data_IF_716198331521
#
_entry.id   IF_716198331521
#
_cell.length_a   1.000
_cell.length_b   1.000
_cell.length_c   1.000
_cell.angle_alpha   90.00
_cell.angle_beta   90.00
_cell.angle_gamma   90.00
#
_symmetry.space_group_name_H-M   'P 1'
#
loop_
_entity.id
_entity.type
_entity.pdbx_description
1 polymer ?
#
# COMPACT_ATOMS: atom_id res chain seq x y z
N UNK A 1 4.04 -23.04 3.74
CA UNK A 1 3.34 -22.31 2.49
C UNK A 1 3.17 -20.65 3.12
N UNK A 2 4.02 -19.93 2.35
CA UNK A 2 4.05 -18.52 2.84
C UNK A 2 2.42 -17.74 1.86
N UNK A 3 1.49 -17.27 2.90
CA UNK A 3 0.43 -16.71 1.76
C UNK A 3 1.31 -15.66 1.38
N UNK A 4 0.32 -15.16 0.08
CA UNK A 4 0.93 -14.14 -0.75
C UNK A 4 -0.05 -13.41 -0.83
N UNK A 5 0.03 -11.75 -1.03
CA UNK A 5 -0.97 -10.50 -0.57
C UNK A 5 -0.98 -9.98 -1.77
N UNK A 6 -1.38 -8.90 -2.53
CA UNK A 6 -1.81 -7.88 -3.68
C UNK A 6 -2.75 -7.31 -2.48
N UNK A 7 -2.34 -6.09 -2.79
CA UNK A 7 -3.36 -4.50 -2.26
C UNK A 7 -3.63 -4.01 -3.70
N UNK A 8 -4.97 -3.22 -3.63
CA UNK A 8 -5.06 -2.79 -4.87
C UNK A 8 -5.88 -1.59 -4.69
N UNK A 9 -5.18 -0.65 -4.47
CA UNK A 9 -6.09 1.00 -4.28
C UNK A 9 -7.11 1.02 -5.13
N UNK A 10 -8.22 1.61 -4.10
CA UNK A 10 -9.32 1.74 -4.95
C UNK A 10 -9.46 3.69 -5.15
N UNK A 11 -10.04 4.04 -6.64
CA UNK A 11 -9.99 5.26 -6.71
C UNK A 11 -11.99 5.69 -5.87
N UNK A 12 -11.49 7.38 -6.23
CA UNK A 12 -12.69 7.55 -5.20
C UNK A 12 -13.86 7.26 -6.25
N UNK A 13 -15.05 6.74 -5.01
CA UNK A 13 -16.34 6.68 -5.36
C UNK A 13 -16.45 5.06 -5.27
N UNK A 14 -15.27 3.99 -5.17
CA UNK A 14 -15.15 3.01 -4.86
C UNK A 14 -15.56 2.86 -3.49
N UNK A 15 -15.87 1.95 -2.59
CA UNK A 15 -16.21 1.97 -1.04
C UNK A 15 -16.39 0.15 -0.99
N UNK A 16 -16.37 -0.13 0.38
CA UNK A 16 -16.92 -1.58 0.71
C UNK A 16 -18.19 -2.11 0.10
N UNK A 17 -19.67 -1.26 -0.78
CA UNK A 17 -20.05 -1.82 -1.18
C UNK A 17 -20.00 -2.76 -2.35
N UNK A 18 -18.96 -1.86 -3.39
CA UNK A 18 -18.35 -2.43 -4.79
C UNK A 18 -17.99 -3.45 -4.38
N UNK A 19 -16.91 -3.95 -3.22
CA UNK A 19 -15.82 -4.61 -2.63
C UNK A 19 -17.14 -6.17 -2.52
N UNK A 20 -17.84 -5.44 -1.50
CA UNK A 20 -19.09 -6.62 -0.99
C UNK A 20 -20.01 -7.25 -2.51
N UNK A 21 -20.39 -6.52 -3.43
CA UNK A 21 -20.68 -6.90 -4.67
C UNK A 21 -19.99 -7.64 -5.31
N UNK A 22 -18.34 -7.65 -5.66
CA UNK A 22 -17.73 -8.70 -6.28
C UNK A 22 -17.95 -9.83 -5.29
N UNK A 23 -17.67 -9.94 -3.97
CA UNK A 23 -17.14 -10.86 -3.27
C UNK A 23 -18.76 -10.94 -3.15
N UNK A 24 -20.06 -10.89 -3.70
CA UNK A 24 -21.24 -11.76 -3.48
C UNK A 24 -21.67 -12.25 -5.30
N UNK A 25 -21.01 -11.88 -6.42
CA UNK A 25 -20.52 -12.46 -7.32
C UNK A 25 -19.96 -13.61 -7.18
N UNK A 26 -18.93 -13.80 -6.95
CA UNK A 26 -18.04 -14.99 -6.71
C UNK A 26 -18.46 -15.84 -5.47
N UNK A 27 -19.51 -15.09 -4.68
CA UNK A 27 -20.08 -16.40 -3.90
C UNK A 27 -19.54 -16.82 -2.58
N UNK A 28 -18.92 -15.57 -2.44
CA UNK A 28 -18.07 -15.45 -1.32
C UNK A 28 -18.31 -14.58 0.15
N UNK A 29 -18.77 -15.51 1.38
CA UNK A 29 -19.84 -14.58 2.00
C UNK A 29 -18.93 -13.92 3.40
N UNK A 30 -19.87 -12.99 3.89
CA UNK A 30 -19.25 -12.06 4.54
C UNK A 30 -18.43 -12.88 6.00
N UNK A 31 -17.42 -12.96 6.09
CA UNK A 31 -16.76 -13.49 7.69
C UNK A 31 -16.23 -12.82 8.55
N UNK A 32 -15.91 -11.47 8.17
CA UNK A 32 -14.81 -10.71 9.52
C UNK A 32 -15.56 -9.42 9.09
N UNK A 33 -15.88 -8.48 10.01
CA UNK A 33 -16.28 -7.03 9.77
C UNK A 33 -15.73 -6.24 11.62
N UNK A 34 -14.96 -5.55 11.35
CA UNK A 34 -13.73 -5.31 12.67
C UNK A 34 -13.82 -3.68 11.96
N UNK A 35 -14.62 -2.69 13.09
CA UNK A 35 -14.62 -1.66 12.94
C UNK A 35 -13.48 -0.54 13.14
N UNK A 36 -13.22 0.41 12.72
CA UNK A 36 -11.90 1.38 13.16
C UNK A 36 -11.96 1.78 14.28
N UNK A 37 -10.63 1.83 15.41
CA UNK A 37 -10.69 2.00 16.27
C UNK A 37 -9.25 2.92 16.24
N UNK A 38 -9.56 4.44 16.11
CA UNK A 38 -8.38 5.83 16.43
C UNK A 38 -7.69 5.76 17.45
N UNK A 39 -7.99 4.97 18.24
CA UNK A 39 -7.14 5.02 19.30
C UNK A 39 -6.38 3.78 19.57
N UNK A 40 -6.71 3.06 19.08
CA UNK A 40 -5.39 1.38 18.94
C UNK A 40 -4.75 1.10 17.71
N UNK A 41 -5.34 2.62 16.90
CA UNK A 41 -4.74 2.61 15.29
C UNK A 41 -5.24 1.42 14.22
N UNK A 42 -6.31 0.46 14.82
CA UNK A 42 -7.04 -0.32 14.18
C UNK A 42 -7.47 0.23 12.89
N UNK A 43 -7.60 0.47 11.61
CA UNK A 43 -8.38 -0.02 10.31
C UNK A 43 -9.44 -0.22 10.38
N UNK A 44 -10.51 -0.06 9.59
CA UNK A 44 -11.71 -0.34 8.89
C UNK A 44 -11.35 -1.67 8.31
N UNK A 45 -11.72 -2.63 8.88
CA UNK A 45 -11.50 -3.88 8.09
C UNK A 45 -13.18 -4.54 7.89
N UNK A 46 -13.11 -5.32 6.40
CA UNK A 46 -14.43 -6.17 6.09
C UNK A 46 -13.83 -7.11 4.94
N UNK A 47 -13.89 -8.14 5.48
CA UNK A 47 -13.33 -9.69 5.19
C UNK A 47 -14.38 -10.52 4.29
N UNK A 48 -14.28 -11.23 3.26
CA UNK A 48 -15.07 -12.30 2.50
C UNK A 48 -14.06 -13.24 2.29
N UNK A 49 -14.68 -14.50 1.99
CA UNK A 49 -13.99 -15.72 1.94
C UNK A 49 -14.32 -17.01 1.70
N UNK A 50 -13.86 -18.57 1.22
CA UNK A 50 -14.40 -19.08 1.53
C UNK A 50 -12.96 -20.10 1.21
N UNK A 51 -12.87 -20.75 2.96
CA UNK A 51 -12.31 -21.42 2.98
C UNK A 51 -11.05 -20.95 2.76
N UNK A 52 -9.79 -21.23 3.52
CA UNK A 52 -8.69 -20.89 4.17
C UNK A 52 -7.90 -20.48 2.67
N UNK A 53 -7.71 -20.34 1.51
CA UNK A 53 -7.54 -20.64 0.13
C UNK A 53 -7.09 -18.84 -0.40
N UNK A 54 -8.51 -18.58 -0.07
CA UNK A 54 -8.48 -16.98 -0.84
C UNK A 54 -9.28 -16.40 0.42
N UNK A 55 -8.90 -14.78 -0.04
CA UNK A 55 -9.66 -13.83 1.04
C UNK A 55 -9.33 -12.66 0.25
N UNK A 56 -10.82 -11.87 0.17
CA UNK A 56 -10.87 -10.49 0.06
C UNK A 56 -11.20 -9.83 1.16
N UNK A 57 -10.16 -8.35 1.39
CA UNK A 57 -10.37 -7.50 2.46
C UNK A 57 -10.04 -6.15 2.22
N UNK A 58 -11.90 -5.63 2.43
CA UNK A 58 -11.44 -3.96 2.17
C UNK A 58 -11.01 -3.81 3.46
N UNK A 59 -10.08 -2.31 3.14
CA UNK A 59 -9.34 -1.53 4.41
C UNK A 59 -9.24 -0.12 4.15
N UNK A 60 -10.12 0.79 5.34
CA UNK A 60 -9.97 1.63 5.18
C UNK A 60 -8.21 1.98 5.71
N UNK A 61 -7.31 2.76 5.15
CA UNK A 61 -6.18 2.96 5.72
C UNK A 61 -6.04 4.24 6.73
N UNK A 62 -5.89 3.90 7.90
CA UNK A 62 -5.38 5.36 9.07
C UNK A 62 -4.33 6.15 8.44
N UNK A 63 -3.32 5.43 8.01
CA UNK A 63 -2.40 6.55 7.52
C UNK A 63 -1.97 6.93 6.53
N UNK A 64 -2.89 6.40 5.10
CA UNK A 64 -2.88 7.30 3.97
C UNK A 64 -4.05 7.82 3.79
N UNK A 65 -5.08 7.18 4.85
CA UNK A 65 -6.57 7.62 4.69
C UNK A 65 -7.32 7.25 2.79
N UNK A 66 -6.34 6.55 2.05
CA UNK A 66 -7.02 5.85 0.95
C UNK A 66 -7.34 4.68 1.21
N UNK A 67 -9.10 4.03 0.80
CA UNK A 67 -9.32 2.86 0.89
C UNK A 67 -8.68 1.56 0.00
N UNK A 68 -8.47 0.30 -0.07
CA UNK A 68 -7.83 -0.47 -0.37
C UNK A 68 -8.68 -1.39 -0.56
N UNK A 69 -8.29 -2.81 -1.20
CA UNK A 69 -8.56 -4.17 -1.49
C UNK A 69 -7.27 -4.81 -1.54
N UNK A 70 -7.34 -6.02 -0.23
CA UNK A 70 -6.30 -6.38 -0.04
C UNK A 70 -7.00 -8.49 -0.49
N UNK A 71 -5.99 -8.94 -1.51
CA UNK A 71 -6.36 -10.18 -1.58
C UNK A 71 -5.15 -10.74 -1.45
N UNK A 72 -5.63 -12.30 -0.43
CA UNK A 72 -4.26 -12.84 0.21
C UNK A 72 -4.77 -14.32 -0.02
N UNK A 73 -3.88 -15.17 -0.59
CA UNK A 73 -4.07 -16.40 -0.72
C UNK A 73 -2.32 -17.37 -1.27
N UNK A 74 -3.11 -18.66 -1.01
CA UNK A 74 -1.50 -19.61 -0.70
C UNK A 74 -1.72 -20.79 -2.12
N UNK A 75 -2.54 -20.29 -3.32
CA UNK A 75 -2.43 -20.61 -4.80
C UNK A 75 -2.73 -18.82 -5.16
N UNK A 76 -1.11 -19.64 -6.48
CA UNK A 76 -0.91 -18.31 -7.33
C UNK A 76 -1.75 -17.85 -8.12
N UNK A 77 -2.27 -19.70 -8.77
CA UNK A 77 -3.17 -19.34 -9.78
C UNK A 77 -4.56 -18.28 -9.65
N UNK A 78 -4.77 -18.81 -8.14
CA UNK A 78 -6.63 -18.24 -7.95
C UNK A 78 -6.06 -16.95 -7.34
N UNK A 79 -5.14 -16.96 -6.62
CA UNK A 79 -4.91 -15.39 -6.53
C UNK A 79 -4.51 -14.42 -7.90
N UNK A 80 -3.62 -14.61 -8.72
CA UNK A 80 -3.66 -14.09 -10.28
C UNK A 80 -4.90 -13.51 -10.93
N UNK A 81 -6.17 -14.59 -10.87
CA UNK A 81 -7.38 -14.74 -11.23
C UNK A 81 -8.17 -13.93 -10.22
N UNK A 82 -8.09 -13.64 -9.42
CA UNK A 82 -8.92 -13.16 -8.86
C UNK A 82 -8.37 -11.44 -8.48
N UNK A 83 -6.89 -11.27 -8.58
CA UNK A 83 -6.45 -10.19 -8.69
C UNK A 83 -6.53 -9.38 -10.11
N UNK A 84 -6.63 -10.02 -10.79
CA UNK A 84 -7.34 -9.89 -12.56
C UNK A 84 -8.68 -9.40 -12.58
N UNK A 85 -9.98 -10.52 -12.15
CA UNK A 85 -10.86 -9.80 -11.74
C UNK A 85 -11.45 -8.62 -10.94
N UNK A 86 -11.15 -8.45 -9.90
CA UNK A 86 -11.05 -7.49 -8.97
C UNK A 86 -10.26 -6.23 -9.73
N UNK A 87 -10.12 -5.94 -10.37
CA UNK A 87 -8.61 -5.14 -10.76
C UNK A 87 -9.89 -5.13 -12.44
N UNK A 88 -10.65 -5.43 -12.72
CA UNK A 88 -11.88 -5.66 -14.01
C UNK A 88 -13.29 -4.44 -13.38
N UNK A 89 -13.21 -4.93 -12.02
CA UNK A 89 -14.51 -4.97 -11.61
C UNK A 89 -14.74 -3.65 -10.67
N UNK A 90 -13.62 -3.43 -10.08
CA UNK A 90 -13.26 -2.73 -8.95
C UNK A 90 -12.15 -0.88 -9.86
N UNK A 91 -12.72 -0.13 -10.13
CA UNK A 91 -11.86 0.92 -10.87
C UNK A 91 -10.60 1.58 -9.32
N UNK A 92 -9.92 0.73 -9.84
CA UNK A 92 -8.85 0.62 -8.69
C UNK A 92 -7.17 1.06 -9.71
N UNK A 93 -6.49 1.97 -8.94
CA UNK A 93 -5.17 2.57 -9.86
C UNK A 93 -4.68 1.00 -10.21
N UNK A 94 -3.88 1.59 -11.45
CA UNK A 94 -3.07 0.56 -11.72
C UNK A 94 -1.20 1.06 -11.54
N UNK A 95 -0.33 0.19 -11.85
CA UNK A 95 0.84 0.71 -11.53
C UNK A 95 1.32 2.05 -12.05
N UNK A 96 1.32 1.36 -13.25
CA UNK A 96 1.55 2.92 -13.92
C UNK A 96 0.90 4.20 -13.60
N UNK A 97 -0.17 4.08 -13.56
CA UNK A 97 -1.03 5.29 -13.21
C UNK A 97 -0.49 5.75 -11.99
N UNK A 98 -0.47 5.20 -11.03
CA UNK A 98 0.39 5.21 -9.53
C UNK A 98 1.58 6.22 -9.85
N UNK A 99 2.66 5.51 -10.55
CA UNK A 99 3.98 6.42 -10.78
C UNK A 99 3.32 7.38 -11.46
N UNK A 100 3.06 7.74 -12.62
CA UNK A 100 2.82 8.66 -13.26
C UNK A 100 1.72 9.77 -12.36
N UNK A 101 0.90 9.42 -11.32
CA UNK A 101 0.29 10.43 -10.57
C UNK A 101 1.41 11.16 -9.43
N UNK A 102 2.18 10.68 -9.42
CA UNK A 102 3.69 11.29 -8.52
C UNK A 102 3.92 12.21 -9.09
N UNK A 103 3.60 13.74 -9.38
CA UNK A 103 4.06 15.15 -9.82
C UNK A 103 5.11 15.91 -8.80
N UNK A 104 6.41 15.77 -8.91
CA UNK A 104 7.22 16.83 -8.31
C UNK A 104 7.02 18.05 -8.42
N UNK A 105 6.55 18.46 -8.93
CA UNK A 105 5.89 20.04 -9.81
C UNK A 105 4.89 20.25 -8.86
N UNK A 106 3.50 19.56 -8.23
CA UNK A 106 2.97 19.74 -7.40
C UNK A 106 3.10 20.79 -6.08
N UNK A 107 2.10 21.05 -5.61
CA UNK A 107 2.49 21.81 -4.37
C UNK A 107 2.74 20.41 -3.02
N UNK A 108 3.78 20.79 -1.50
CA UNK A 108 4.13 19.59 -1.24
C UNK A 108 2.84 18.65 -1.11
N UNK A 109 1.78 19.13 -0.27
CA UNK A 109 1.40 18.24 0.03
C UNK A 109 0.34 17.23 -0.78
N UNK A 110 -0.06 17.82 -1.73
CA UNK A 110 -0.38 17.00 -3.21
C UNK A 110 0.53 15.89 -2.95
N UNK A 111 2.13 16.33 -3.43
CA UNK A 111 3.02 15.68 -3.40
C UNK A 111 3.35 14.22 -2.53
N UNK A 112 3.52 14.52 -1.21
CA UNK A 112 3.17 13.92 -0.39
C UNK A 112 2.24 12.16 -0.40
N UNK A 113 1.02 13.18 -0.85
CA UNK A 113 -0.25 12.28 -0.98
C UNK A 113 0.14 11.23 -1.97
N UNK A 114 0.42 11.78 -3.11
CA UNK A 114 0.79 10.81 -4.27
C UNK A 114 1.36 10.11 -4.07
N UNK A 115 2.50 10.54 -3.16
CA UNK A 115 3.86 9.31 -2.93
C UNK A 115 3.25 8.59 -2.23
N UNK A 116 2.21 8.55 -0.73
CA UNK A 116 1.70 7.75 0.01
C UNK A 116 1.17 6.97 -0.18
N UNK A 117 -0.08 6.80 -1.70
CA UNK A 117 -1.13 6.36 -2.55
C UNK A 117 0.20 5.35 -3.42
N UNK A 118 1.43 5.65 -4.37
CA UNK A 118 2.19 5.07 -4.76
C UNK A 118 2.37 3.76 -3.91
N UNK A 119 2.97 4.48 -2.65
CA UNK A 119 3.16 3.04 -1.33
C UNK A 119 2.13 1.97 -1.50
N UNK A 120 1.35 2.52 -0.94
CA UNK A 120 0.03 1.15 -1.28
C UNK A 120 -0.16 0.37 -2.15
N UNK A 121 0.16 0.76 -3.50
CA UNK A 121 0.23 0.33 -4.67
C UNK A 121 1.24 -1.01 -5.09
N UNK A 122 2.32 -0.61 -3.93
CA UNK A 122 3.86 -1.32 -4.50
C UNK A 122 3.29 -2.99 -4.80
N UNK A 123 4.18 -2.94 -6.11
CA UNK A 123 4.32 -4.19 -6.45
C UNK A 123 4.41 -5.25 -5.60
N UNK A 124 4.61 -6.50 -5.66
CA UNK A 124 4.88 -7.78 -4.70
C UNK A 124 6.28 -7.87 -5.36
N UNK A 125 6.59 -7.61 -6.20
CA UNK A 125 8.34 -7.92 -7.12
C UNK A 125 8.58 -6.41 -6.86
N UNK A 126 10.15 -6.46 -6.95
CA UNK A 126 11.06 -5.66 -7.28
C UNK A 126 10.69 -4.40 -8.46
N UNK A 127 10.35 -3.47 -8.39
CA UNK A 127 10.21 -2.55 -9.92
C UNK A 127 10.85 -1.50 -9.58
N UNK A 128 11.74 -1.13 -10.97
CA UNK A 128 12.80 -0.45 -11.24
C UNK A 128 12.22 1.36 -11.03
N UNK A 129 11.02 1.22 -11.77
CA UNK A 129 10.49 2.60 -11.97
C UNK A 129 9.64 3.45 -10.80
N UNK A 130 9.01 2.29 -9.57
CA UNK A 130 8.64 2.58 -8.75
C UNK A 130 9.54 2.74 -7.77
N UNK A 131 10.65 2.44 -7.83
CA UNK A 131 12.02 1.97 -6.55
C UNK A 131 12.77 3.66 -6.95
N UNK A 132 12.83 4.16 -8.41
CA UNK A 132 13.26 5.25 -8.70
C UNK A 132 12.47 6.22 -8.63
N UNK A 133 10.96 6.26 -8.31
CA UNK A 133 10.11 7.39 -7.99
C UNK A 133 9.65 7.60 -6.37
N UNK A 134 10.19 6.75 -5.67
CA UNK A 134 10.44 6.63 -4.00
C UNK A 134 11.77 7.18 -3.87
N UNK A 135 12.71 6.91 -4.69
CA UNK A 135 14.14 7.37 -4.12
C UNK A 135 14.07 8.57 -4.71
N UNK A 136 13.56 9.52 -5.78
CA UNK A 136 13.43 10.96 -6.01
C UNK A 136 12.66 11.70 -4.90
N UNK A 137 11.68 10.67 -4.32
CA UNK A 137 10.64 11.48 -3.48
C UNK A 137 11.25 12.09 -1.86
N UNK A 138 12.04 10.72 -1.61
CA UNK A 138 13.08 10.50 -0.74
C UNK A 138 14.11 11.93 -0.64
N UNK A 139 14.38 12.45 -1.79
CA UNK A 139 15.32 13.66 -2.00
C UNK A 139 14.52 14.67 -2.04
N UNK A 140 13.54 14.88 -1.71
CA UNK A 140 12.47 16.18 -1.78
C UNK A 140 12.98 17.17 -0.42
N UNK A 141 12.84 18.63 -1.11
CA UNK A 141 12.71 19.61 -0.52
C UNK A 141 11.96 20.03 0.80
N UNK A 142 10.64 19.09 0.53
CA UNK A 142 9.57 19.06 1.30
C UNK A 142 9.89 18.16 2.50
N UNK A 143 9.90 18.39 3.61
CA UNK A 143 9.69 17.41 4.62
C UNK A 143 8.45 16.47 4.81
N UNK A 144 7.63 16.80 4.73
CA UNK A 144 6.18 16.16 4.48
C UNK A 144 5.95 15.12 3.28
N UNK A 145 6.96 15.55 2.14
CA UNK A 145 7.23 14.54 1.01
C UNK A 145 7.99 13.15 1.28
N UNK A 146 9.45 13.68 1.96
CA UNK A 146 10.20 12.91 2.65
C UNK A 146 9.81 11.94 3.74
N UNK A 147 8.79 12.65 4.44
CA UNK A 147 8.48 11.61 5.25
C UNK A 147 7.11 10.39 4.89
N UNK A 148 6.75 11.02 3.89
CA UNK A 148 5.84 10.17 2.97
C UNK A 148 6.77 8.70 2.39
N UNK A 149 7.35 9.50 1.67
CA UNK A 149 7.99 8.21 0.85
C UNK A 149 8.70 6.94 1.99
N UNK A 150 9.22 7.72 2.97
CA UNK A 150 9.62 6.74 4.13
C UNK A 150 8.41 5.97 4.68
N UNK A 151 7.14 6.56 4.50
CA UNK A 151 5.95 5.64 4.65
C UNK A 151 5.66 4.12 3.99
N UNK A 152 5.72 4.93 2.39
CA UNK A 152 5.30 4.41 1.89
C UNK A 152 6.15 2.79 1.47
N UNK A 153 7.40 3.35 2.30
CA UNK A 153 8.23 1.79 2.14
C UNK A 153 7.73 0.65 2.99
N UNK A 154 6.97 0.93 3.86
CA UNK A 154 6.37 0.06 4.65
C UNK A 154 5.37 -0.67 4.21
N UNK A 155 4.59 -0.28 3.57
CA UNK A 155 3.73 -1.61 2.32
C UNK A 155 4.15 -1.98 1.57
N UNK A 156 5.66 -2.28 0.98
CA UNK A 156 5.95 -3.52 0.36
C UNK A 156 8.02 -3.38 0.66
N UNK A 157 8.29 -3.75 2.08
CA UNK A 157 9.68 -4.27 2.52
C UNK A 157 10.28 -4.95 1.35
N UNK A 158 10.92 -3.92 0.40
CA UNK A 158 11.91 -4.55 -0.56
C UNK A 158 13.22 -4.72 0.32
N UNK A 159 13.91 -6.05 0.29
CA UNK A 159 15.56 -5.77 0.80
C UNK A 159 16.68 -4.09 0.29
N UNK A 160 16.16 -3.88 -1.02
CA UNK A 160 16.63 -2.21 -1.35
C UNK A 160 16.32 -1.06 -1.07
N UNK A 161 15.48 -1.34 0.01
CA UNK A 161 15.81 0.14 0.67
C UNK A 161 16.44 0.14 1.74
N UNK A 162 16.70 -0.98 1.62
CA UNK A 162 17.55 -0.98 3.25
C UNK A 162 18.76 0.03 2.84
N UNK A 163 19.29 -0.36 2.20
CA UNK A 163 20.63 0.88 1.36
C UNK A 163 20.53 1.84 1.27
N UNK A 164 19.05 2.38 0.41
CA UNK A 164 18.29 3.56 0.09
C UNK A 164 18.65 4.24 1.36
N UNK A 165 17.93 3.49 3.05
CA UNK A 165 17.52 4.70 3.85
C UNK A 165 18.75 4.78 4.87
N UNK A 166 19.68 3.65 4.81
CA UNK A 166 21.18 4.23 4.99
C UNK A 166 21.53 5.58 4.32
N UNK A 167 21.36 5.81 3.04
CA UNK A 167 22.07 6.70 2.56
C UNK A 167 21.08 8.28 2.80
N UNK A 168 20.08 7.67 2.59
CA UNK A 168 18.87 8.41 3.43
C UNK A 168 18.77 8.99 4.66
N UNK A 169 19.42 8.43 5.02
CA UNK A 169 19.69 8.73 7.06
C UNK A 169 21.21 9.94 7.22
N UNK A 170 21.95 9.50 6.05
CA UNK A 170 23.19 10.03 6.67
C UNK A 170 22.98 11.62 6.14
N UNK A 171 22.01 12.29 5.69
CA UNK A 171 22.02 14.01 5.35
C UNK A 171 20.56 14.22 5.45
N UNK A 172 19.80 13.41 6.41
CA UNK A 172 18.46 13.91 6.92
C UNK A 172 18.54 14.88 7.89
N UNK A 173 17.76 16.24 7.63
CA UNK A 173 17.95 17.20 8.78
C UNK A 173 16.81 17.52 9.61
N UNK A 174 16.00 16.34 9.17
CA UNK A 174 14.30 16.64 10.37
C UNK A 174 14.91 15.07 11.25
N UNK A 175 15.07 15.16 12.68
CA UNK A 175 15.15 14.42 13.56
C UNK A 175 14.09 13.38 13.36
N UNK A 176 12.87 13.79 13.59
CA UNK A 176 11.72 13.12 13.79
C UNK A 176 11.62 12.09 12.54
N UNK A 177 11.68 12.47 11.43
CA UNK A 177 12.02 11.78 10.16
C UNK A 177 13.19 10.84 9.87
N UNK A 178 14.23 11.06 10.55
CA UNK A 178 15.47 10.16 10.96
C UNK A 178 15.47 9.12 11.39
N UNK A 179 14.83 9.30 12.50
CA UNK A 179 13.97 8.26 13.70
C UNK A 179 12.56 7.42 12.90
N UNK A 180 12.36 7.57 11.97
CA UNK A 180 11.05 7.06 11.74
C UNK A 180 11.77 6.00 10.77
N UNK A 181 12.58 6.43 9.42
CA UNK A 181 13.73 5.90 8.84
C UNK A 181 14.30 4.78 9.35
N UNK A 182 15.19 4.94 10.20
CA UNK A 182 15.58 3.67 11.09
C UNK A 182 15.05 3.07 12.08
N UNK A 183 13.38 2.92 12.64
CA UNK A 183 12.87 2.16 12.98
C UNK A 183 12.62 1.08 11.44
N UNK A 184 12.08 1.84 10.20
CA UNK A 184 11.94 1.12 8.96
C UNK A 184 13.04 0.44 8.76
N UNK A 185 14.35 1.05 9.00
CA UNK A 185 15.52 -0.22 8.31
C UNK A 185 15.90 -0.86 9.70
N UNK A 186 15.72 -0.41 10.61
CA UNK A 186 15.74 -2.06 11.95
C UNK A 186 14.58 -3.30 11.48
N UNK A 187 13.75 -2.71 10.95
CA UNK A 187 12.19 -3.34 10.66
C UNK A 187 12.88 -4.68 9.70
N UNK A 188 13.24 -3.86 8.27
CA UNK A 188 13.73 -4.45 6.97
C UNK A 188 15.35 -4.97 7.76
N UNK A 189 15.59 -5.49 8.46
CA UNK A 189 17.13 -6.00 9.12
C UNK A 189 16.69 -7.15 9.83
N UNK A 190 15.25 -6.77 10.17
CA UNK A 190 15.00 -8.36 10.95
C UNK A 190 14.35 -9.37 10.24
N UNK A 191 13.30 -8.83 9.28
CA UNK A 191 12.86 -9.71 8.19
C UNK A 191 13.77 -11.06 7.44
#
# INVERSE_FOLDING_TARGET
>A
MTDRSRRLVLRDGVDESAVAELAALLGWPLRADIPADRQEWTPRQVAWYVGPAIALTYVEDLLSGFPYVMITGSDEKVLSATVELAEQKLNTWRLAELIGDVDPEADPATYAESVLRLGMGAPVEFDEEFFGTLRRALRSGAADVRQSAVWAITYEPWPAYATLLEEFLDNEPDQAIADLALNVLEELAAM
#
